data_IF_900274385131
#
_entry.id   IF_900274385131
#
_cell.length_a   1.000
_cell.length_b   1.000
_cell.length_c   1.000
_cell.angle_alpha   90.00
_cell.angle_beta   90.00
_cell.angle_gamma   90.00
#
_symmetry.space_group_name_H-M   'P 1'
#
loop_
_entity.id
_entity.type
_entity.pdbx_description
1 polymer ?
#
# COMPACT_ATOMS: atom_id res chain seq x y z
N UNK A 1 12.56 -45.02 8.29
CA UNK A 1 12.88 -43.79 7.92
C UNK A 1 11.68 -42.85 7.47
N UNK A 2 10.75 -42.24 8.78
CA UNK A 2 9.35 -41.59 8.64
C UNK A 2 9.37 -40.11 8.20
N UNK A 3 9.43 -40.08 7.11
CA UNK A 3 9.15 -38.25 6.61
C UNK A 3 7.45 -37.81 6.97
N UNK A 4 7.51 -37.64 7.74
CA UNK A 4 5.92 -36.54 8.44
C UNK A 4 6.37 -35.57 7.45
N UNK A 5 6.04 -35.34 6.42
CA UNK A 5 5.56 -34.10 5.53
C UNK A 5 4.39 -33.24 6.40
N UNK A 6 4.69 -32.33 6.62
CA UNK A 6 4.40 -31.45 8.03
C UNK A 6 3.35 -30.96 7.18
N UNK A 7 1.61 -31.46 7.15
CA UNK A 7 0.73 -30.86 6.81
C UNK A 7 0.82 -29.91 6.99
N UNK A 8 1.20 -28.17 6.06
CA UNK A 8 0.43 -26.78 6.50
C UNK A 8 -0.54 -27.24 7.07
N UNK A 9 -0.90 -26.91 8.37
CA UNK A 9 -1.90 -27.15 9.37
C UNK A 9 -3.50 -26.59 8.39
N UNK A 10 -4.76 -26.84 8.30
CA UNK A 10 -5.81 -26.61 8.30
C UNK A 10 -6.31 -24.90 8.43
N UNK A 11 -6.00 -25.11 10.08
CA UNK A 11 -6.07 -24.14 10.65
C UNK A 11 -5.20 -22.79 10.31
N UNK A 12 -3.98 -22.75 9.41
CA UNK A 12 -3.71 -21.61 9.10
C UNK A 12 -3.97 -20.59 8.09
N UNK A 13 -5.03 -21.98 6.86
CA UNK A 13 -5.62 -21.22 6.01
C UNK A 13 -7.17 -20.47 6.51
N UNK A 14 -7.63 -21.13 7.66
CA UNK A 14 -8.17 -20.13 7.96
C UNK A 14 -8.03 -19.13 8.31
N UNK A 15 -6.49 -18.84 9.31
CA UNK A 15 -6.85 -17.90 9.66
C UNK A 15 -6.75 -16.59 8.55
N UNK A 16 -6.10 -17.05 7.60
CA UNK A 16 -5.87 -15.81 6.26
C UNK A 16 -7.16 -16.09 5.64
N UNK A 17 -7.99 -16.77 5.33
CA UNK A 17 -9.57 -16.16 4.76
C UNK A 17 -9.92 -15.39 5.50
N UNK A 18 -10.17 -15.63 7.42
CA UNK A 18 -10.79 -14.60 8.19
C UNK A 18 -9.94 -13.22 8.21
N UNK A 19 -8.74 -13.46 7.78
CA UNK A 19 -7.76 -12.32 8.04
C UNK A 19 -8.20 -11.12 6.52
N UNK A 20 -8.56 -11.97 5.71
CA UNK A 20 -8.62 -11.23 4.17
C UNK A 20 -10.42 -10.80 4.35
N UNK A 21 -11.09 -11.56 4.84
CA UNK A 21 -12.50 -11.46 5.25
C UNK A 21 -12.84 -10.42 6.13
N UNK A 22 -12.32 -10.29 7.20
CA UNK A 22 -12.22 -8.86 7.82
C UNK A 22 -11.39 -7.82 7.12
N UNK A 23 -10.62 -7.61 6.64
CA UNK A 23 -9.87 -6.46 6.29
C UNK A 23 -10.79 -6.28 4.96
N UNK A 24 -11.34 -6.89 4.19
CA UNK A 24 -12.33 -6.65 2.97
C UNK A 24 -13.54 -6.05 3.52
N UNK A 25 -14.63 -6.26 4.57
CA UNK A 25 -15.57 -6.25 5.34
C UNK A 25 -15.05 -4.72 6.21
N UNK A 26 -14.51 -4.08 6.82
CA UNK A 26 -13.38 -3.27 7.29
C UNK A 26 -13.24 -1.83 6.20
N UNK A 27 -12.92 -2.10 6.02
CA UNK A 27 -11.85 -1.47 4.40
C UNK A 27 -13.07 -1.34 3.07
N UNK A 28 -14.55 -2.24 3.40
CA UNK A 28 -16.05 -1.68 2.26
C UNK A 28 -15.50 -0.58 1.89
N UNK A 29 -15.76 0.44 2.72
CA UNK A 29 -16.04 1.81 1.71
C UNK A 29 -15.03 2.37 1.02
N UNK A 30 -13.71 2.31 1.09
CA UNK A 30 -12.94 2.58 0.84
C UNK A 30 -12.44 1.74 -0.37
N UNK A 31 -12.39 0.37 -0.76
CA UNK A 31 -12.38 -0.67 -1.47
C UNK A 31 -13.09 0.04 -2.74
N UNK A 32 -14.66 0.12 -1.89
CA UNK A 32 -15.24 -0.35 -3.59
C UNK A 32 -16.80 0.94 -3.37
N UNK A 33 -16.45 1.97 -2.65
CA UNK A 33 -17.40 3.24 -2.44
C UNK A 33 -16.95 4.27 -3.03
N UNK A 34 -15.73 4.35 -3.51
CA UNK A 34 -14.56 5.38 -3.70
C UNK A 34 -14.34 6.19 -2.96
N UNK A 35 -14.76 5.95 -1.32
CA UNK A 35 -13.76 6.84 -0.22
C UNK A 35 -12.10 6.66 -0.25
N UNK A 36 -12.08 7.81 0.47
CA UNK A 36 -11.00 7.86 0.62
C UNK A 36 -10.13 8.37 1.94
N UNK A 37 -8.49 7.73 2.77
CA UNK A 37 -8.46 8.26 4.12
C UNK A 37 -8.17 9.85 4.49
N UNK A 38 -9.21 10.31 5.09
CA UNK A 38 -8.80 11.56 5.56
C UNK A 38 -8.52 11.65 6.62
N UNK A 39 -7.52 11.72 7.17
CA UNK A 39 -7.20 11.90 8.57
C UNK A 39 -5.74 12.64 8.60
N UNK A 40 -5.63 13.44 9.86
CA UNK A 40 -3.87 13.95 9.65
C UNK A 40 -2.98 13.53 8.87
N UNK A 41 -1.55 13.38 8.92
CA UNK A 41 -1.14 13.31 8.33
C UNK A 41 -1.13 12.70 7.05
N UNK A 42 -2.40 11.86 6.67
CA UNK A 42 -2.16 11.03 5.69
C UNK A 42 -2.81 12.34 5.00
N UNK A 43 -3.83 13.21 4.73
CA UNK A 43 -4.31 14.14 3.95
C UNK A 43 -3.34 15.17 3.42
N UNK A 44 -2.76 16.05 4.36
CA UNK A 44 -1.43 16.44 4.27
C UNK A 44 -0.03 15.90 3.89
N UNK A 45 0.24 14.25 4.09
CA UNK A 45 1.73 14.73 3.53
C UNK A 45 1.85 13.30 3.00
N UNK A 46 1.42 11.82 3.15
CA UNK A 46 1.39 11.02 2.55
C UNK A 46 0.62 10.98 1.43
N UNK A 47 -0.57 11.39 1.33
CA UNK A 47 -1.55 10.98 0.34
C UNK A 47 -1.14 11.94 -0.97
N UNK A 48 -0.32 13.34 -0.82
CA UNK A 48 0.03 13.88 -1.97
C UNK A 48 1.28 13.70 -2.32
N UNK A 49 2.40 13.43 -1.43
CA UNK A 49 3.31 12.20 -1.24
C UNK A 49 3.31 11.07 -2.10
N UNK A 50 2.12 10.46 -2.16
CA UNK A 50 2.30 9.05 -2.66
C UNK A 50 1.59 9.67 -4.39
N UNK A 51 0.94 10.51 -4.72
CA UNK A 51 0.25 11.00 -5.53
C UNK A 51 1.46 11.36 -6.42
N UNK A 52 2.34 12.26 -6.05
CA UNK A 52 3.79 12.63 -6.81
C UNK A 52 4.65 11.19 -7.68
N UNK A 53 4.23 10.21 -6.58
CA UNK A 53 4.95 9.31 -6.53
C UNK A 53 4.46 8.50 -7.86
N UNK A 54 3.14 8.76 -7.58
CA UNK A 54 2.34 7.68 -9.24
C UNK A 54 2.75 8.51 -10.16
N UNK A 55 2.33 9.61 -10.35
CA UNK A 55 2.61 10.24 -11.34
C UNK A 55 3.79 10.04 -12.09
N UNK A 56 5.14 10.28 -11.39
CA UNK A 56 5.94 10.00 -12.00
C UNK A 56 6.42 8.47 -12.31
N UNK A 57 5.85 7.61 -12.19
CA UNK A 57 5.69 6.20 -12.14
C UNK A 57 4.74 6.01 -13.53
N UNK A 58 3.97 6.69 -13.57
CA UNK A 58 3.29 6.56 -14.62
C UNK A 58 3.47 7.42 -15.54
N UNK A 59 4.76 8.10 -15.84
CA UNK A 59 5.49 9.28 -16.55
C UNK A 59 6.67 8.47 -16.69
N UNK A 60 7.11 7.60 -16.26
CA UNK A 60 8.28 6.27 -16.27
C UNK A 60 9.86 7.23 -15.83
N UNK A 61 9.45 8.08 -15.15
CA UNK A 61 10.13 8.80 -14.42
C UNK A 61 10.87 8.65 -13.35
N UNK A 62 11.71 8.41 -12.87
CA UNK A 62 12.69 7.78 -11.60
C UNK A 62 12.48 9.30 -10.71
N UNK A 63 11.54 9.45 -9.63
CA UNK A 63 11.43 10.51 -8.89
C UNK A 63 12.58 10.98 -8.14
N UNK A 64 13.56 11.58 -8.43
CA UNK A 64 14.84 12.09 -7.75
C UNK A 64 14.54 13.49 -6.80
N UNK A 65 13.66 14.09 -7.05
CA UNK A 65 13.75 15.28 -6.84
C UNK A 65 11.66 15.92 -6.91
N UNK A 66 11.44 16.08 -5.91
CA UNK A 66 10.42 16.55 -5.41
C UNK A 66 9.85 18.13 -5.99
N UNK A 67 9.43 18.97 -6.70
CA UNK A 67 9.56 20.64 -6.13
C UNK A 67 8.65 21.11 -5.78
N UNK A 68 7.99 19.85 -5.02
CA UNK A 68 6.28 20.85 -4.49
C UNK A 68 6.91 21.05 -2.80
N UNK A 69 7.73 20.45 -2.05
CA UNK A 69 7.80 20.67 -0.94
C UNK A 69 9.31 21.71 -0.59
N UNK A 70 8.83 23.05 -0.11
CA UNK A 70 10.08 23.52 0.47
C UNK A 70 11.14 24.65 -0.48
N UNK A 71 10.90 24.56 -1.56
CA UNK A 71 11.47 24.92 -2.31
C UNK A 71 12.20 23.82 -3.68
N UNK A 72 11.91 22.48 -3.04
CA UNK A 72 12.32 21.40 -3.59
C UNK A 72 13.18 20.62 -2.40
N UNK A 73 12.87 19.32 -2.86
CA UNK A 73 13.60 17.86 -1.77
C UNK A 73 13.85 17.08 -2.39
N UNK A 74 15.06 16.15 -1.73
CA UNK A 74 15.35 14.78 -2.40
C UNK A 74 14.28 13.83 -2.11
N UNK A 75 13.96 13.61 -3.44
CA UNK A 75 12.08 12.47 -2.79
C UNK A 75 12.76 10.82 -3.01
N UNK A 76 13.31 10.43 -4.16
CA UNK A 76 14.17 9.41 -3.79
C UNK A 76 14.82 8.77 -2.13
N UNK A 77 15.38 9.94 -1.58
CA UNK A 77 16.18 9.16 -0.46
C UNK A 77 14.97 9.20 0.69
N UNK A 78 13.60 9.47 0.42
CA UNK A 78 13.17 9.68 1.75
C UNK A 78 12.81 8.42 1.77
N UNK A 79 12.67 7.99 2.95
CA UNK A 79 12.38 6.85 3.16
C UNK A 79 10.63 6.34 3.25
N UNK A 80 9.65 7.52 3.04
CA UNK A 80 8.60 7.74 3.88
C UNK A 80 7.82 7.53 2.10
N UNK A 81 8.45 7.93 1.26
CA UNK A 81 8.09 7.80 -0.31
C UNK A 81 7.88 6.66 -0.89
N UNK A 82 8.64 5.47 -0.38
CA UNK A 82 9.13 3.99 -0.84
C UNK A 82 9.23 3.66 -2.04
N UNK A 83 10.36 4.62 -2.95
CA UNK A 83 10.47 4.59 -4.84
C UNK A 83 10.43 3.57 -4.79
N UNK A 84 11.20 2.43 -4.00
CA UNK A 84 11.58 1.19 -4.35
C UNK A 84 10.88 0.02 -3.45
N UNK A 85 10.14 0.54 -2.94
CA UNK A 85 8.96 -0.82 -2.45
C UNK A 85 8.27 -1.03 -3.23
N UNK A 86 8.05 -2.39 -3.14
CA UNK A 86 7.47 -3.57 -4.20
C UNK A 86 6.21 -2.77 -4.03
N UNK A 87 6.10 -2.53 -3.14
CA UNK A 87 4.15 -2.67 -2.92
C UNK A 87 3.64 -1.24 -3.69
N UNK A 88 4.61 -0.20 -3.73
CA UNK A 88 4.38 0.74 -4.64
C UNK A 88 4.39 0.99 -6.05
N UNK A 89 4.72 -0.24 -6.87
CA UNK A 89 4.06 -0.56 -8.02
C UNK A 89 2.83 -0.67 -8.20
N UNK A 90 2.20 -0.76 -7.50
CA UNK A 90 0.54 -0.98 -7.35
C UNK A 90 -0.11 0.49 -7.94
N UNK A 91 0.86 1.51 -7.69
CA UNK A 91 0.27 2.97 -8.16
C UNK A 91 0.61 2.82 -10.04
N UNK A 92 1.39 2.27 -10.67
CA UNK A 92 1.52 1.70 -12.04
C UNK A 92 -0.01 1.05 -12.25
N UNK A 93 -0.50 -0.22 -11.61
CA UNK A 93 -1.72 -0.44 -11.93
C UNK A 93 -2.92 0.10 -12.23
N UNK A 94 -3.48 0.93 -11.49
CA UNK A 94 -4.32 1.12 -11.28
C UNK A 94 -4.93 2.99 -10.63
N UNK A 95 -6.31 3.41 -10.71
CA UNK A 95 -6.10 5.37 -10.58
C UNK A 95 -5.72 5.12 -8.93
N UNK A 96 -4.84 6.52 -9.20
CA UNK A 96 -4.62 6.87 -7.74
C UNK A 96 -4.92 6.21 -6.55
N UNK A 97 -6.45 6.71 -6.13
CA UNK A 97 -7.03 6.85 -4.85
C UNK A 97 -7.47 5.51 -4.70
N UNK A 98 -7.57 4.60 -5.65
CA UNK A 98 -7.42 3.07 -5.41
C UNK A 98 -6.82 2.56 -5.04
N UNK A 99 -5.38 2.95 -5.85
CA UNK A 99 -3.92 2.22 -5.48
C UNK A 99 -3.68 2.74 -4.17
N UNK A 100 -4.12 3.67 -3.79
CA UNK A 100 -3.34 4.53 -2.51
C UNK A 100 -4.19 3.96 -1.48
N UNK A 101 -5.49 3.46 -1.38
CA UNK A 101 -6.25 2.69 -0.60
C UNK A 101 -6.00 1.09 -0.46
N UNK A 102 -5.37 0.44 -1.85
CA UNK A 102 -4.90 -1.03 -1.48
C UNK A 102 -3.69 -1.15 -0.70
N UNK A 103 -2.76 0.04 -1.07
CA UNK A 103 -1.59 0.64 -0.88
C UNK A 103 -1.86 0.16 0.80
N UNK A 104 -2.92 0.76 1.61
CA UNK A 104 -2.89 0.87 3.04
C UNK A 104 -3.66 -0.12 3.54
N UNK A 105 -4.46 -0.74 2.67
CA UNK A 105 -5.22 -2.23 3.28
C UNK A 105 -4.24 -3.06 2.90
N UNK A 106 -3.33 -3.29 2.14
CA UNK A 106 -2.63 -4.42 2.53
C UNK A 106 -1.57 -4.20 3.41
N UNK A 107 -1.35 -3.31 4.00
CA UNK A 107 0.03 -3.15 5.02
C UNK A 107 -1.09 -3.46 6.59
N UNK A 108 -2.30 -3.26 6.77
CA UNK A 108 -3.34 -4.06 7.78
C UNK A 108 -3.44 -5.60 7.52
N UNK A 109 -3.10 -6.11 6.21
CA UNK A 109 -3.55 -7.35 5.98
C UNK A 109 -2.22 -7.85 6.05
N UNK A 110 -1.18 -7.88 6.39
CA UNK A 110 0.12 -8.09 6.72
C UNK A 110 0.32 -8.27 7.85
N UNK A 111 0.27 -6.91 8.49
CA UNK A 111 0.38 -6.70 10.46
C UNK A 111 -1.24 -7.96 11.00
N UNK A 112 -2.09 -8.87 10.33
CA UNK A 112 -3.22 -9.43 10.67
C UNK A 112 -2.27 -11.09 10.41
N UNK A 113 -1.50 -11.22 9.74
CA UNK A 113 -0.61 -12.22 9.01
C UNK A 113 0.35 -12.35 9.99
N UNK A 114 1.74 -11.69 10.79
CA UNK A 114 2.72 -11.77 11.63
C UNK A 114 2.30 -11.30 12.85
#
# INVERSE_FOLDING_TARGET
>A
MNTKIRSIKTGGFACIVTAVGLNLLFFYPVLFLGKVFFFRDIHRWFYPMKAYLAASLKSWEIPFWCPHYFCGSPFMSDIQSGVFYPISLLFLLFPFPLSFNIYVVFHFFLGFCF
#
